data_IF_300196305220
#
_entry.id   IF_300196305220
#
_cell.length_a   1.000
_cell.length_b   1.000
_cell.length_c   1.000
_cell.angle_alpha   90.00
_cell.angle_beta   90.00
_cell.angle_gamma   90.00
#
_symmetry.space_group_name_H-M   'P 1'
#
loop_
_entity.id
_entity.type
_entity.pdbx_description
1 polymer ?
#
# COMPACT_ATOMS: atom_id res chain seq x y z
N UNK A 1 15.49 -7.93 -5.59
CA UNK A 1 16.48 -8.00 -4.28
C UNK A 1 15.21 -7.41 -3.34
N UNK A 2 15.04 -7.94 -2.50
CA UNK A 2 14.17 -7.69 -0.93
C UNK A 2 15.19 -7.14 0.31
N UNK A 3 15.43 -5.77 0.26
CA UNK A 3 15.91 -4.77 1.09
C UNK A 3 15.06 -5.20 2.75
N UNK A 4 15.79 -6.64 3.63
CA UNK A 4 15.62 -6.33 4.62
C UNK A 4 15.87 -5.30 5.41
N UNK A 5 14.92 -4.59 5.72
CA UNK A 5 15.28 -3.82 7.09
C UNK A 5 15.64 -4.15 8.35
N UNK A 6 16.70 -4.10 8.62
CA UNK A 6 17.09 -4.83 10.69
C UNK A 6 16.61 -4.12 11.19
N UNK A 7 15.80 -2.68 11.21
CA UNK A 7 15.31 -1.80 12.42
C UNK A 7 13.95 -2.19 12.58
N UNK A 8 13.27 -2.96 11.26
CA UNK A 8 11.68 -3.12 11.81
C UNK A 8 11.66 -4.70 11.24
N UNK A 9 12.21 -5.72 12.19
CA UNK A 9 12.32 -7.00 12.06
C UNK A 9 10.91 -7.62 11.66
N UNK A 10 9.36 -7.08 12.17
CA UNK A 10 8.46 -7.09 12.21
C UNK A 10 7.23 -6.12 11.72
N UNK A 11 6.48 -6.72 10.91
CA UNK A 11 5.40 -5.43 10.46
C UNK A 11 4.81 -6.09 9.12
N UNK A 12 3.87 -5.19 8.85
CA UNK A 12 2.53 -5.41 7.64
C UNK A 12 2.31 -4.56 6.83
N UNK A 13 2.13 -4.39 5.68
CA UNK A 13 1.37 -3.70 4.80
C UNK A 13 -0.39 -3.49 4.75
N UNK A 14 -0.85 -2.47 4.92
CA UNK A 14 -2.63 -2.65 5.36
C UNK A 14 -2.88 -1.46 3.63
N UNK A 15 -3.49 -2.13 2.71
CA UNK A 15 -3.79 -1.63 1.19
C UNK A 15 -5.12 -0.89 1.62
N UNK A 16 -5.36 0.31 0.66
CA UNK A 16 -7.06 0.82 0.62
C UNK A 16 -6.65 1.21 -1.19
N UNK A 17 -7.42 0.16 -1.34
CA UNK A 17 -7.77 0.69 -2.78
C UNK A 17 -9.29 1.40 -3.41
N UNK A 18 -9.20 2.20 -4.29
CA UNK A 18 -10.11 2.83 -5.08
C UNK A 18 -10.13 2.79 -6.56
N UNK A 19 -10.62 2.28 -7.00
CA UNK A 19 -11.16 1.34 -8.38
C UNK A 19 -11.31 2.33 -9.54
N UNK A 20 -11.79 3.71 -8.95
CA UNK A 20 -12.29 4.82 -9.71
C UNK A 20 -14.07 3.96 -9.89
N UNK A 21 -14.91 4.99 -10.74
CA UNK A 21 -16.07 4.72 -11.15
C UNK A 21 -16.79 3.98 -12.27
N UNK A 22 -15.30 3.64 -13.31
CA UNK A 22 -15.87 3.48 -14.52
C UNK A 22 -14.73 2.57 -15.12
N UNK A 23 -14.75 1.83 -16.50
CA UNK A 23 -13.71 1.30 -17.28
C UNK A 23 -12.68 2.23 -17.27
N UNK A 24 -10.82 2.01 -16.97
CA UNK A 24 -10.31 3.04 -17.70
C UNK A 24 -10.15 3.89 -16.96
N UNK A 25 -10.56 4.76 -16.13
CA UNK A 25 -10.23 5.19 -14.33
C UNK A 25 -8.88 4.95 -14.16
N UNK A 26 -8.29 6.44 -13.17
CA UNK A 26 -7.35 6.30 -12.61
C UNK A 26 -7.74 5.18 -11.13
N UNK A 27 -7.44 4.18 -10.99
CA UNK A 27 -6.98 3.39 -10.00
C UNK A 27 -6.17 3.87 -8.77
N UNK A 28 -5.83 3.93 -7.72
CA UNK A 28 -5.22 4.49 -6.46
C UNK A 28 -5.32 3.53 -5.40
N UNK A 29 -4.08 3.44 -4.89
CA UNK A 29 -3.77 2.43 -4.00
C UNK A 29 -2.84 3.16 -2.57
N UNK A 30 -3.73 3.33 -1.39
CA UNK A 30 -3.06 3.59 -0.48
C UNK A 30 -2.37 2.63 0.26
N UNK A 31 -1.06 2.38 -0.02
CA UNK A 31 -0.14 1.51 0.85
C UNK A 31 0.30 2.07 2.42
N UNK A 32 -0.34 1.09 3.34
CA UNK A 32 0.60 1.77 4.83
C UNK A 32 1.41 0.98 5.56
N UNK A 33 2.33 0.99 5.59
CA UNK A 33 3.16 -0.01 6.20
C UNK A 33 3.70 0.15 7.95
N UNK A 34 3.07 -0.72 8.65
CA UNK A 34 2.88 -0.52 10.20
C UNK A 34 4.22 -1.84 10.64
N UNK A 35 4.80 -1.19 11.60
CA UNK A 35 6.19 -1.82 12.35
C UNK A 35 5.14 -2.08 13.61
N UNK A 36 5.93 -3.29 14.03
CA UNK A 36 5.71 -3.70 15.68
C UNK A 36 7.21 -3.77 16.56
N UNK A 37 7.73 -2.48 16.59
CA UNK A 37 8.78 -2.40 17.33
C UNK A 37 8.59 -1.64 18.66
N UNK A 38 7.31 -1.73 18.98
CA UNK A 38 6.92 -1.80 20.31
C UNK A 38 6.91 -2.52 21.41
N UNK A 39 7.57 -3.03 22.79
CA UNK A 39 7.67 -3.69 23.65
C UNK A 39 5.87 -4.12 24.21
N UNK A 40 5.17 -3.42 23.84
CA UNK A 40 3.31 -3.42 24.55
C UNK A 40 2.56 -3.63 22.84
N UNK A 41 3.22 -3.81 21.79
CA UNK A 41 2.52 -4.78 20.61
C UNK A 41 2.03 -3.45 19.76
N UNK A 42 2.00 -2.29 20.25
CA UNK A 42 1.71 -0.85 19.16
C UNK A 42 1.92 -0.86 18.08
N UNK A 43 0.95 -0.19 17.30
CA UNK A 43 1.51 -0.60 15.86
C UNK A 43 1.95 1.03 15.35
N UNK A 44 3.54 1.20 15.15
CA UNK A 44 3.66 2.37 14.25
C UNK A 44 3.51 2.83 12.77
N UNK A 45 2.93 3.71 12.96
CA UNK A 45 3.40 3.60 11.29
C UNK A 45 4.92 4.18 10.43
N UNK A 46 4.93 3.10 9.71
CA UNK A 46 6.29 3.63 8.85
C UNK A 46 6.64 4.29 8.04
N UNK A 47 5.74 4.25 7.38
CA UNK A 47 5.84 5.06 5.53
C UNK A 47 4.20 4.75 5.18
N UNK A 48 4.10 5.53 4.36
CA UNK A 48 2.58 5.63 3.73
C UNK A 48 3.00 6.09 2.09
N UNK A 49 2.62 5.74 1.03
CA UNK A 49 2.74 6.20 -0.61
C UNK A 49 1.28 5.83 -0.82
N UNK A 50 0.85 6.09 -2.07
CA UNK A 50 -0.10 5.97 -3.14
C UNK A 50 0.33 5.85 -4.42
N UNK A 51 0.09 4.86 -4.32
CA UNK A 51 0.43 4.13 -6.16
C UNK A 51 -0.93 4.66 -6.93
N UNK A 52 -0.81 5.26 -8.06
CA UNK A 52 -1.99 5.47 -8.75
C UNK A 52 -1.46 5.41 -10.09
N UNK A 53 -2.16 3.96 -10.99
CA UNK A 53 -2.21 3.42 -12.11
C UNK A 53 -3.49 3.87 -13.15
N UNK A 54 -3.97 4.30 -14.19
CA UNK A 54 -4.67 3.78 -15.02
C UNK A 54 -5.56 2.36 -15.19
N UNK A 55 -6.71 2.16 -15.42
CA UNK A 55 -7.37 0.60 -15.69
C UNK A 55 -7.21 0.33 -16.70
N UNK A 56 -6.50 -0.77 -16.92
CA UNK A 56 -6.58 -1.12 -18.61
C UNK A 56 -7.67 -1.74 -19.21
N UNK A 57 -8.91 -2.26 -18.72
CA UNK A 57 -10.29 -2.23 -18.85
C UNK A 57 -11.24 -0.92 -19.84
N UNK A 58 -10.53 -0.18 -19.59
CA UNK A 58 -11.13 1.21 -20.57
C UNK A 58 -10.41 1.18 -22.16
N UNK A 59 -9.58 -0.21 -22.66
CA UNK A 59 -8.98 -0.10 -23.84
C UNK A 59 -9.85 -0.98 -24.79
N UNK A 60 -11.04 -1.56 -23.96
CA UNK A 60 -11.97 -2.55 -24.94
C UNK A 60 -12.78 -1.72 -25.52
N UNK A 61 -12.51 -1.57 -26.73
CA UNK A 61 -13.94 -1.10 -27.75
C UNK A 61 -13.56 -1.11 -29.26
#
# INVERSE_FOLDING_TARGET
MGTRDVDHPYGFAAFTVDPGRFPGDTARMHATYYSLDKPNGELSVFEQFTLRRKRSDGHRH
#
